data_IF_621184749779
#
_entry.id   IF_621184749779
#
_cell.length_a   1.000
_cell.length_b   1.000
_cell.length_c   1.000
_cell.angle_alpha   90.00
_cell.angle_beta   90.00
_cell.angle_gamma   90.00
#
_symmetry.space_group_name_H-M   'P 1'
#
loop_
_entity.id
_entity.type
_entity.pdbx_description
1 polymer ?
#
# COMPACT_ATOMS: atom_id res chain seq x y z
N UNK A 1 58.82 -9.98 29.69
CA UNK A 1 57.47 -9.47 28.87
C UNK A 1 58.29 -10.02 27.32
N UNK A 2 58.58 -10.87 26.76
CA UNK A 2 59.39 -11.42 25.69
C UNK A 2 58.86 -11.42 24.30
N UNK A 3 60.03 -10.97 22.73
CA UNK A 3 59.00 -10.61 21.76
C UNK A 3 58.45 -12.04 21.48
N UNK A 4 58.02 -13.42 21.86
CA UNK A 4 57.30 -14.52 21.43
C UNK A 4 55.94 -14.06 22.04
N UNK A 5 55.67 -13.84 23.34
CA UNK A 5 54.60 -13.30 23.57
C UNK A 5 53.99 -12.13 22.99
N UNK A 6 54.72 -11.46 22.86
CA UNK A 6 53.97 -9.97 21.91
C UNK A 6 53.21 -10.58 20.81
N UNK A 7 54.08 -11.52 19.41
CA UNK A 7 53.93 -11.76 18.83
C UNK A 7 52.88 -12.88 18.97
N UNK A 8 52.43 -13.94 19.76
CA UNK A 8 50.82 -14.65 20.18
C UNK A 8 49.97 -13.86 20.27
N UNK A 9 50.42 -12.70 21.26
CA UNK A 9 48.87 -11.52 21.18
C UNK A 9 48.36 -10.81 20.38
N UNK A 10 49.37 -10.42 19.34
CA UNK A 10 48.77 -10.03 17.76
C UNK A 10 48.35 -10.90 16.80
N UNK A 11 49.00 -12.06 16.87
CA UNK A 11 47.93 -13.21 15.94
C UNK A 11 46.95 -13.43 16.97
N UNK A 12 46.88 -13.20 17.98
CA UNK A 12 45.16 -14.04 18.41
C UNK A 12 44.42 -12.34 18.18
N UNK A 13 45.03 -11.34 18.55
CA UNK A 13 44.38 -10.03 18.27
C UNK A 13 43.82 -10.00 16.84
N UNK A 14 44.44 -10.64 15.64
CA UNK A 14 44.36 -10.56 14.00
C UNK A 14 43.12 -11.44 13.70
N UNK A 15 43.30 -12.96 14.58
CA UNK A 15 42.65 -13.39 14.48
C UNK A 15 40.90 -13.37 14.73
N UNK A 16 40.76 -12.79 16.36
CA UNK A 16 39.73 -12.04 16.71
C UNK A 16 39.31 -10.77 15.77
N UNK A 17 39.99 -9.96 14.94
CA UNK A 17 39.36 -8.89 14.15
C UNK A 17 38.83 -9.72 13.08
N UNK A 18 39.49 -10.84 12.38
CA UNK A 18 39.32 -11.45 11.04
C UNK A 18 37.81 -11.81 11.47
N UNK A 19 37.26 -12.80 12.66
CA UNK A 19 35.87 -12.89 13.13
C UNK A 19 34.76 -12.09 13.21
N UNK A 20 35.22 -10.93 13.55
CA UNK A 20 34.27 -10.12 13.89
C UNK A 20 34.08 -9.11 12.43
N UNK A 21 35.09 -9.29 11.25
CA UNK A 21 34.54 -8.69 10.14
C UNK A 21 33.76 -9.90 9.58
N UNK A 22 33.94 -11.31 9.50
CA UNK A 22 33.15 -12.29 8.66
C UNK A 22 31.65 -12.06 9.77
N UNK A 23 31.81 -11.99 11.09
CA UNK A 23 30.16 -11.64 11.83
C UNK A 23 29.52 -10.19 11.19
N UNK A 24 30.45 -9.26 11.12
CA UNK A 24 29.60 -8.06 10.28
C UNK A 24 29.33 -8.11 8.78
N UNK A 25 29.71 -8.92 8.37
CA UNK A 25 29.56 -9.17 6.62
C UNK A 25 28.53 -10.13 6.59
N UNK A 26 27.72 -11.16 7.63
CA UNK A 26 27.09 -11.87 7.33
C UNK A 26 25.57 -10.90 8.33
N UNK A 27 26.38 -9.84 9.34
CA UNK A 27 24.94 -9.26 9.48
C UNK A 27 24.47 -8.37 8.69
N UNK A 28 25.40 -7.39 7.67
CA UNK A 28 25.07 -6.98 6.90
C UNK A 28 24.60 -7.17 6.18
N UNK A 29 24.42 -8.73 5.40
CA UNK A 29 23.83 -9.82 4.66
C UNK A 29 22.84 -10.20 4.75
N UNK A 30 22.43 -10.49 6.20
CA UNK A 30 20.86 -10.96 6.57
C UNK A 30 20.19 -9.14 6.69
N UNK A 31 20.80 -8.44 7.28
CA UNK A 31 19.95 -7.13 7.27
C UNK A 31 19.58 -6.21 6.03
N UNK A 32 20.42 -6.90 4.63
CA UNK A 32 19.73 -6.29 3.60
C UNK A 32 18.79 -7.28 2.57
N UNK A 33 19.09 -8.33 3.63
CA UNK A 33 17.61 -9.84 3.34
C UNK A 33 16.54 -9.30 3.88
N UNK A 34 16.04 -9.05 5.04
CA UNK A 34 15.16 -8.52 5.65
C UNK A 34 14.70 -7.14 5.14
N UNK A 35 15.37 -6.63 4.66
CA UNK A 35 14.86 -5.09 3.91
C UNK A 35 14.28 -5.07 2.90
N UNK A 36 14.96 -6.26 2.18
CA UNK A 36 14.19 -6.81 0.96
C UNK A 36 13.18 -7.13 0.92
N UNK A 37 12.90 -8.15 2.37
CA UNK A 37 11.16 -8.81 2.29
C UNK A 37 10.15 -7.85 2.92
N UNK A 38 11.04 -6.88 4.14
CA UNK A 38 10.05 -5.81 4.46
C UNK A 38 9.74 -4.64 2.71
N UNK A 39 10.30 -4.21 1.89
CA UNK A 39 10.26 -4.02 1.16
C UNK A 39 9.18 -4.38 0.07
N UNK A 40 9.60 -5.94 -0.16
CA UNK A 40 8.70 -6.74 -1.01
C UNK A 40 7.29 -6.74 -0.16
N UNK A 41 7.26 -7.02 1.26
CA UNK A 41 5.93 -6.78 2.01
C UNK A 41 4.89 -6.02 1.92
N UNK A 42 5.47 -5.01 2.38
CA UNK A 42 4.95 -3.07 1.92
C UNK A 42 4.13 -2.87 0.41
N UNK A 43 5.17 -3.28 -0.55
CA UNK A 43 4.73 -3.08 -1.95
C UNK A 43 3.32 -4.33 -2.44
N UNK A 44 3.51 -5.47 -1.76
CA UNK A 44 2.46 -6.58 -1.83
C UNK A 44 0.92 -5.63 -0.79
N UNK A 45 0.86 -4.98 0.22
CA UNK A 45 0.39 -4.64 1.20
C UNK A 45 -0.56 -3.47 0.28
N UNK A 46 0.48 -2.24 -0.40
CA UNK A 46 -0.19 -1.48 -1.24
C UNK A 46 -0.96 -2.17 -2.44
N UNK A 47 -0.63 -3.12 -3.43
CA UNK A 47 -1.41 -3.37 -4.15
C UNK A 47 -2.62 -3.98 -3.86
N UNK A 48 -2.92 -4.97 -2.70
CA UNK A 48 -3.60 -4.85 -2.14
C UNK A 48 -4.81 -4.13 -1.92
N UNK A 49 -4.28 -3.12 -0.61
CA UNK A 49 -5.47 -2.07 -0.37
C UNK A 49 -6.25 -1.58 -1.53
N UNK A 50 -5.01 -1.44 -2.97
CA UNK A 50 -5.10 -0.91 -4.24
C UNK A 50 -6.52 -1.71 -4.83
N UNK A 51 -6.81 -3.06 -4.58
CA UNK A 51 -7.47 -3.71 -5.17
C UNK A 51 -8.81 -3.50 -4.40
N UNK A 52 -8.70 -4.12 -3.25
CA UNK A 52 -9.51 -3.68 -2.16
C UNK A 52 -10.46 -2.32 -2.38
N UNK A 53 -9.93 -1.11 -2.09
CA UNK A 53 -10.18 0.26 -2.73
C UNK A 53 -10.72 -0.08 -4.08
N UNK A 54 -10.75 -0.84 -4.82
CA UNK A 54 -11.76 -0.94 -6.43
C UNK A 54 -12.00 -1.56 -6.61
N UNK A 55 -12.26 -2.17 -5.88
CA UNK A 55 -13.38 -3.79 -5.86
C UNK A 55 -14.38 -2.84 -4.57
N UNK A 56 -14.22 -2.22 -3.64
CA UNK A 56 -14.93 -1.31 -2.58
C UNK A 56 -15.71 -0.21 -3.46
N UNK A 57 -14.61 0.85 -4.66
CA UNK A 57 -15.56 1.15 -5.37
C UNK A 57 -16.70 1.10 -6.79
N UNK A 58 -15.83 -0.27 -7.14
CA UNK A 58 -17.12 -0.63 -8.13
C UNK A 58 -18.26 -1.60 -7.80
N UNK A 59 -18.15 -1.89 -6.31
CA UNK A 59 -19.27 -2.40 -5.43
C UNK A 59 -20.64 -0.81 -5.63
N UNK A 60 -19.40 0.08 -4.71
CA UNK A 60 -20.66 1.41 -4.24
C UNK A 60 -21.06 1.42 -5.63
N UNK A 61 -20.52 1.92 -7.16
CA UNK A 61 -21.05 2.32 -8.20
C UNK A 61 -21.89 1.21 -8.56
N UNK A 62 -22.17 -0.22 -8.38
CA UNK A 62 -23.57 -0.78 -9.05
C UNK A 62 -24.57 -0.47 -7.46
N UNK A 63 -24.15 -0.81 -6.39
CA UNK A 63 -25.58 -0.15 -5.46
C UNK A 63 -26.21 0.80 -5.73
N UNK A 64 -24.98 1.96 -6.21
CA UNK A 64 -25.70 3.26 -6.76
C UNK A 64 -26.23 3.69 -8.12
N UNK A 65 -25.89 2.47 -9.03
CA UNK A 65 -26.71 2.35 -9.77
C UNK A 65 -28.48 1.71 -10.01
N UNK A 66 -28.15 0.73 -9.18
CA UNK A 66 -29.64 -0.15 -8.45
C UNK A 66 -30.07 0.91 -7.84
N UNK A 67 -29.70 1.60 -6.83
CA UNK A 67 -30.12 2.78 -6.28
C UNK A 67 -31.52 3.74 -7.27
N UNK A 68 -30.60 3.96 -8.14
CA UNK A 68 -31.01 4.65 -9.42
C UNK A 68 -32.10 4.25 -10.24
N UNK A 69 -31.98 2.74 -10.36
CA UNK A 69 -32.92 1.45 -11.15
C UNK A 69 -34.05 1.79 -10.69
N UNK A 70 -33.92 1.59 -9.11
CA UNK A 70 -35.09 1.42 -8.44
C UNK A 70 -36.26 2.88 -8.04
N UNK A 71 -35.15 4.18 -8.69
CA UNK A 71 -35.64 5.11 -7.64
C UNK A 71 -35.64 5.91 -6.57
N UNK A 72 -34.83 4.50 -5.38
CA UNK A 72 -35.35 4.74 -3.81
C UNK A 72 -33.94 4.35 -3.75
N UNK A 73 -33.27 4.44 -2.72
CA UNK A 73 -32.08 4.34 -2.10
C UNK A 73 -32.43 3.23 -0.97
N UNK A 74 -34.24 3.51 -0.30
CA UNK A 74 -34.54 2.29 0.71
C UNK A 74 -34.60 1.06 -0.42
N UNK A 75 -35.50 0.71 -0.96
CA UNK A 75 -35.34 -0.13 -2.07
C UNK A 75 -34.14 -0.61 -2.06
N UNK A 76 -33.23 -0.37 -3.01
CA UNK A 76 -31.94 -0.49 -3.14
C UNK A 76 -31.47 -1.17 -1.95
N UNK A 77 -31.74 -0.80 -0.72
CA UNK A 77 -30.96 -1.06 0.47
C UNK A 77 -31.73 -2.79 0.67
N UNK A 78 -33.17 -3.21 0.90
CA UNK A 78 -34.04 -4.20 0.92
C UNK A 78 -33.46 -5.35 -0.22
N UNK A 79 -33.10 -4.52 -1.42
CA UNK A 79 -32.56 -6.21 -2.66
C UNK A 79 -31.19 -6.64 -1.85
N UNK A 80 -30.26 -5.02 -1.65
CA UNK A 80 -28.78 -5.74 -0.93
C UNK A 80 -28.55 -6.50 -0.06
N UNK A 81 -29.61 -5.96 1.13
CA UNK A 81 -30.28 -6.56 2.22
C UNK A 81 -28.95 -5.38 3.26
N UNK A 82 -28.42 -4.38 3.06
CA UNK A 82 -27.92 -3.53 3.22
C UNK A 82 -28.39 -2.51 4.03
N UNK A 83 -27.86 -1.36 5.10
CA UNK A 83 -28.47 -0.63 5.79
C UNK A 83 -28.93 0.43 5.07
N UNK A 84 -29.93 1.14 4.93
CA UNK A 84 -30.33 2.43 4.16
C UNK A 84 -29.45 3.46 4.25
N UNK A 85 -28.74 3.70 5.37
CA UNK A 85 -27.80 4.70 6.16
C UNK A 85 -26.50 4.29 4.72
N UNK A 86 -26.24 3.28 4.53
CA UNK A 86 -24.62 2.65 3.76
C UNK A 86 -24.75 3.55 2.44
N UNK A 87 -26.87 2.76 2.05
CA UNK A 87 -26.96 3.32 0.76
C UNK A 87 -26.94 4.62 0.32
N UNK A 88 -27.55 5.63 1.44
CA UNK A 88 -27.98 7.12 0.96
C UNK A 88 -26.41 7.86 1.28
N UNK A 89 -25.38 7.26 1.91
CA UNK A 89 -23.83 7.47 1.78
C UNK A 89 -23.54 7.45 0.46
N UNK A 90 -23.59 6.06 0.19
CA UNK A 90 -22.86 5.90 -1.66
C UNK A 90 -23.40 6.35 -2.76
N UNK A 91 -24.60 6.66 -2.69
CA UNK A 91 -25.63 7.58 -3.51
C UNK A 91 -25.32 9.25 -3.57
N UNK A 92 -25.14 9.89 -2.08
CA UNK A 92 -24.59 11.02 -2.32
C UNK A 92 -23.36 11.22 -2.32
N UNK A 93 -22.06 10.38 -2.13
CA UNK A 93 -21.28 10.52 -2.83
C UNK A 93 -20.89 9.82 -4.26
N UNK A 94 -21.45 9.27 -4.85
CA UNK A 94 -22.00 8.86 -6.14
C UNK A 94 -22.21 10.21 -7.10
N UNK A 95 -22.80 10.87 -6.64
CA UNK A 95 -23.71 12.16 -7.52
C UNK A 95 -22.44 12.94 -7.16
N UNK A 96 -21.42 13.45 -6.64
CA UNK A 96 -20.05 13.83 -6.63
C UNK A 96 -18.89 13.93 -6.80
N UNK A 97 -18.91 12.93 -8.17
CA UNK A 97 -17.27 13.07 -9.01
C UNK A 97 -18.04 13.36 -10.60
N UNK A 98 -19.09 13.55 -10.82
CA UNK A 98 -18.86 13.96 -12.17
C UNK A 98 -18.86 15.69 -12.62
N UNK A 99 -19.55 16.58 -11.46
CA UNK A 99 -19.08 17.80 -11.81
C UNK A 99 -17.91 18.27 -11.73
N UNK A 100 -16.68 17.24 -11.16
CA UNK A 100 -15.26 17.68 -11.46
C UNK A 100 -14.93 17.30 -12.53
N UNK A 101 -15.27 15.61 -13.66
CA UNK A 101 -14.92 15.65 -14.99
C UNK A 101 -15.40 16.29 -15.96
N UNK A 102 -16.39 17.23 -15.69
CA UNK A 102 -17.51 18.17 -16.75
C UNK A 102 -16.05 19.15 -17.13
N UNK A 103 -15.92 19.97 -16.12
CA UNK A 103 -15.28 21.21 -16.48
C UNK A 103 -14.30 21.47 -16.39
N UNK A 104 -13.29 20.26 -17.40
CA UNK A 104 -11.75 20.61 -17.56
C UNK A 104 -11.83 20.76 -19.69
N UNK A 105 -12.90 20.16 -20.08
CA UNK A 105 -13.37 19.85 -21.31
C UNK A 105 -13.45 20.77 -22.07
N UNK A 106 -14.44 22.03 -21.69
CA UNK A 106 -14.50 23.14 -21.97
C UNK A 106 -13.79 24.09 -22.36
N UNK A 107 -12.59 24.16 -21.62
CA UNK A 107 -11.74 25.62 -21.78
C UNK A 107 -10.69 25.10 -22.96
N UNK A 108 -10.41 24.43 -23.53
CA UNK A 108 -9.44 24.34 -24.63
C UNK A 108 -10.35 24.15 -26.19
N UNK A 109 -11.25 25.05 -26.77
CA UNK A 109 -11.61 24.95 -28.21
C UNK A 109 -12.44 26.43 -28.40
N UNK A 110 -11.84 27.48 -27.90
CA UNK A 110 -11.89 29.22 -28.76
C UNK A 110 -10.60 29.53 -28.62
N UNK A 111 -9.80 30.09 -29.56
CA UNK A 111 -9.49 30.90 -29.99
C UNK A 111 -9.06 31.42 -31.64
N UNK A 112 -9.39 32.37 -32.22
CA UNK A 112 -9.41 32.53 -33.57
C UNK A 112 -8.49 32.25 -34.65
#
# INVERSE_FOLDING_TARGET
MGGNERLAALKRARERQRRIEAATARAIRAQTTVQRAVKTREASARKHDEKVNAAEQAVASAAADLARTCGSSDAAAEILGWSTRELRRITRTAVTPNAIRGADSRANGSTP
#
